data_IF_438049633470
#
_entry.id   IF_438049633470
#
_cell.length_a   1.000
_cell.length_b   1.000
_cell.length_c   1.000
_cell.angle_alpha   90.00
_cell.angle_beta   90.00
_cell.angle_gamma   90.00
#
_symmetry.space_group_name_H-M   'P 1'
#
loop_
_entity.id
_entity.type
_entity.pdbx_description
1 polymer ?
#
# COMPACT_ATOMS: atom_id res chain seq x y z
N UNK A 1 -1.22 -18.18 3.14
CA UNK A 1 -0.02 -17.57 2.96
C UNK A 1 1.55 -17.93 3.83
N UNK A 2 0.89 -17.71 5.04
CA UNK A 2 1.92 -18.10 5.72
C UNK A 2 2.46 -19.56 6.06
N UNK A 3 2.01 -20.47 6.15
CA UNK A 3 2.57 -21.55 5.82
C UNK A 3 3.51 -22.06 5.06
N UNK A 4 3.60 -21.46 4.03
CA UNK A 4 4.85 -21.34 2.97
C UNK A 4 6.33 -20.32 3.38
N UNK A 5 5.20 -19.56 4.43
CA UNK A 5 6.36 -18.25 5.06
C UNK A 5 7.31 -19.46 6.35
N UNK A 6 6.38 -20.53 6.59
CA UNK A 6 7.00 -21.39 7.72
C UNK A 6 8.05 -21.99 7.47
N UNK A 7 7.56 -23.29 5.83
CA UNK A 7 8.56 -23.67 5.54
C UNK A 7 9.90 -22.90 4.52
N UNK A 8 9.81 -21.48 4.63
CA UNK A 8 11.12 -20.86 4.00
C UNK A 8 12.40 -20.63 5.42
N UNK A 9 13.54 -21.39 5.32
CA UNK A 9 14.63 -21.95 6.06
C UNK A 9 15.04 -20.78 6.55
N UNK A 10 15.39 -19.94 8.13
CA UNK A 10 15.27 -19.37 8.74
C UNK A 10 16.72 -18.08 7.97
N UNK A 11 17.41 -18.74 7.39
CA UNK A 11 18.10 -18.23 6.47
C UNK A 11 17.29 -16.81 5.17
N UNK A 12 16.47 -17.80 4.70
CA UNK A 12 15.77 -16.56 3.55
C UNK A 12 14.85 -15.72 4.30
N UNK A 13 13.93 -16.30 5.63
CA UNK A 13 13.81 -15.16 6.66
C UNK A 13 14.28 -14.20 7.13
N UNK A 14 15.78 -14.28 7.30
CA UNK A 14 16.10 -12.72 7.29
C UNK A 14 17.00 -12.37 6.13
N UNK A 15 16.83 -12.80 5.23
CA UNK A 15 17.31 -12.16 3.85
C UNK A 15 15.95 -11.84 3.17
N UNK A 16 14.84 -11.78 3.52
CA UNK A 16 13.53 -11.38 3.11
C UNK A 16 13.49 -9.83 4.28
N UNK A 17 13.63 -10.47 5.45
CA UNK A 17 13.71 -9.08 6.21
C UNK A 17 14.69 -7.72 6.12
N UNK A 18 15.50 -8.09 6.13
CA UNK A 18 16.46 -7.49 5.62
C UNK A 18 16.19 -6.05 4.34
N UNK A 19 16.13 -7.01 3.43
CA UNK A 19 15.42 -6.74 2.25
C UNK A 19 14.14 -5.75 2.22
N UNK A 20 12.87 -6.49 3.36
CA UNK A 20 11.81 -5.06 3.47
C UNK A 20 12.51 -4.59 4.25
N UNK A 21 13.16 -4.22 5.34
CA UNK A 21 14.05 -3.16 5.97
C UNK A 21 14.76 -2.12 5.42
N UNK A 22 15.20 -2.93 4.24
CA UNK A 22 16.06 -1.78 3.61
C UNK A 22 14.54 -0.80 2.28
N UNK A 23 14.01 -1.77 1.91
CA UNK A 23 12.83 -0.91 1.25
C UNK A 23 12.32 0.12 1.91
N UNK A 24 11.77 -0.72 3.26
CA UNK A 24 11.18 0.40 4.18
C UNK A 24 11.78 1.72 4.44
N UNK A 25 12.97 1.70 4.72
CA UNK A 25 14.29 2.93 5.08
C UNK A 25 14.22 3.37 3.64
N UNK A 26 14.31 3.37 2.62
CA UNK A 26 14.27 4.04 1.04
C UNK A 26 12.99 4.93 1.39
N UNK A 27 12.24 3.80 1.39
CA UNK A 27 10.60 4.16 0.90
C UNK A 27 10.43 5.26 2.19
N UNK A 28 10.63 5.22 3.38
CA UNK A 28 10.17 6.70 4.46
C UNK A 28 11.66 7.34 4.05
N UNK A 29 12.40 7.09 3.82
CA UNK A 29 13.29 8.37 3.25
C UNK A 29 12.84 9.37 1.92
N UNK A 30 12.15 8.63 1.02
CA UNK A 30 11.39 9.28 0.18
C UNK A 30 10.23 10.29 0.52
N UNK A 31 9.38 9.45 1.80
CA UNK A 31 8.49 10.07 2.34
C UNK A 31 8.90 11.26 2.88
N UNK A 32 10.11 11.38 4.26
CA UNK A 32 10.84 12.31 5.13
C UNK A 32 11.13 13.45 3.43
N UNK A 33 11.62 12.68 2.46
CA UNK A 33 12.27 14.11 1.39
C UNK A 33 11.05 14.49 0.94
N UNK A 34 9.74 13.47 0.11
CA UNK A 34 8.72 14.40 0.25
C UNK A 34 8.06 15.32 0.84
N UNK A 35 7.96 14.98 2.41
CA UNK A 35 7.26 15.98 3.36
C UNK A 35 8.23 17.45 3.81
N UNK A 36 9.49 17.17 3.96
CA UNK A 36 10.62 18.15 3.89
C UNK A 36 10.83 19.42 2.90
N UNK A 37 10.66 18.95 1.57
CA UNK A 37 10.74 19.61 0.76
C UNK A 37 9.54 20.20 0.33
N UNK A 38 8.82 20.30 1.76
CA UNK A 38 7.00 20.56 0.80
C UNK A 38 7.20 22.48 0.70
N UNK A 39 7.61 23.18 0.08
CA UNK A 39 7.76 24.46 -0.36
C UNK A 39 6.88 24.46 -1.32
N UNK A 40 5.80 23.97 -1.39
CA UNK A 40 4.14 24.05 -2.42
C UNK A 40 4.55 23.04 -3.63
N UNK A 41 3.59 22.02 -3.40
CA UNK A 41 3.12 21.05 -4.61
C UNK A 41 4.19 19.86 -5.56
N UNK A 42 5.49 20.58 -4.47
CA UNK A 42 6.20 19.04 -5.63
C UNK A 42 6.21 17.79 -5.18
N UNK A 43 5.59 17.67 -3.84
CA UNK A 43 5.39 15.92 -3.47
C UNK A 43 3.91 15.54 -4.34
N UNK A 44 3.38 16.20 -4.95
CA UNK A 44 2.01 16.16 -5.73
C UNK A 44 2.59 15.74 -7.07
N UNK A 45 3.86 16.24 -7.60
CA UNK A 45 3.92 15.95 -8.82
C UNK A 45 5.16 14.30 -9.01
N UNK A 46 5.18 13.51 -7.63
CA UNK A 46 5.29 12.31 -7.51
C UNK A 46 4.42 11.78 -7.94
N UNK A 47 3.17 12.23 -7.99
CA UNK A 47 2.10 11.89 -8.38
C UNK A 47 1.50 11.81 -9.62
N UNK A 48 1.35 13.28 -10.11
CA UNK A 48 1.02 13.93 -11.29
C UNK A 48 1.75 14.60 -12.12
N UNK A 49 1.95 14.54 -13.36
CA UNK A 49 2.45 15.02 -14.06
C UNK A 49 1.95 15.83 -15.33
N UNK A 50 2.62 17.05 -15.38
CA UNK A 50 1.75 18.05 -16.79
C UNK A 50 2.24 17.55 -18.39
N UNK A 51 1.80 16.99 -18.80
CA UNK A 51 2.35 16.53 -20.46
C UNK A 51 1.01 17.66 -21.41
N UNK A 52 2.08 18.03 -22.46
CA UNK A 52 1.94 19.13 -23.60
C UNK A 52 1.09 17.89 -24.36
N UNK A 53 -0.53 18.03 -24.63
CA UNK A 53 -1.02 17.11 -25.34
C UNK A 53 -1.35 17.36 -26.72
N UNK A 54 -0.96 17.52 -27.84
CA UNK A 54 -1.52 18.18 -29.08
C UNK A 54 -2.90 17.46 -29.41
N UNK A 55 -3.83 18.86 -29.59
CA UNK A 55 -5.48 18.22 -29.72
C UNK A 55 -5.70 18.72 -30.99
N UNK A 56 -6.45 18.25 -32.05
CA UNK A 56 -6.87 18.70 -32.93
C UNK A 56 -7.75 20.34 -33.13
N UNK A 57 -7.65 21.15 -33.76
CA UNK A 57 -8.47 22.19 -33.51
C UNK A 57 -9.99 22.71 -34.24
N UNK A 58 -10.98 22.12 -33.83
CA UNK A 58 -12.35 22.23 -34.68
C UNK A 58 -12.37 22.97 -35.58
N UNK A 59 -12.10 24.25 -35.11
CA UNK A 59 -12.36 26.17 -35.49
C UNK A 59 -11.32 26.08 -37.07
N UNK A 60 -10.79 24.77 -37.10
CA UNK A 60 -9.94 24.67 -38.46
C UNK A 60 -10.92 23.92 -39.37
N UNK A 61 -12.01 23.46 -38.84
CA UNK A 61 -12.56 22.79 -39.85
C UNK A 61 -14.46 23.65 -40.14
N UNK A 62 -14.42 24.29 -39.45
CA UNK A 62 -15.17 25.77 -39.51
C UNK A 62 -14.80 26.45 -40.43
N UNK A 63 -13.29 26.87 -40.39
CA UNK A 63 -12.28 27.79 -41.05
C UNK A 63 -12.62 27.33 -42.78
N UNK A 64 -11.99 26.18 -42.91
CA UNK A 64 -12.20 25.65 -44.04
C UNK A 64 -13.70 25.56 -44.74
N UNK A 65 -14.51 25.03 -44.02
CA UNK A 65 -16.10 25.09 -44.24
C UNK A 65 -16.37 27.25 -44.60
N UNK A 66 -16.29 27.76 -44.19
CA UNK A 66 -16.09 29.18 -44.47
C UNK A 66 -15.51 29.48 -45.96
N UNK A 67 -14.13 29.12 -45.92
CA UNK A 67 -12.98 29.01 -47.31
C UNK A 67 -13.23 28.58 -48.71
N UNK A 68 -14.38 27.53 -48.41
CA UNK A 68 -14.91 27.01 -49.38
C UNK A 68 -16.40 27.65 -49.61
N UNK A 69 -17.47 28.17 -48.92
CA UNK A 69 -18.13 28.97 -49.05
C UNK A 69 -17.64 30.27 -50.03
N UNK A 70 -16.66 31.09 -49.53
CA UNK A 70 -15.70 32.15 -49.87
C UNK A 70 -15.28 32.04 -51.16
N UNK A 71 -15.04 31.06 -51.38
CA UNK A 71 -14.10 30.84 -52.86
C UNK A 71 -12.53 31.07 -52.46
N UNK A 72 -11.73 30.88 -51.29
CA UNK A 72 -10.48 31.06 -50.90
C UNK A 72 -9.24 30.43 -51.90
N UNK A 73 -9.11 31.21 -52.71
CA UNK A 73 -7.88 30.70 -53.13
C UNK A 73 -6.94 29.68 -52.16
N UNK A 74 -6.72 27.83 -52.89
CA UNK A 74 -6.10 27.01 -52.03
C UNK A 74 -4.56 27.57 -51.33
N UNK A 75 -3.83 28.05 -52.27
CA UNK A 75 -2.49 28.71 -51.75
C UNK A 75 -2.56 29.41 -50.02
N UNK A 76 -3.92 30.16 -50.24
CA UNK A 76 -4.21 31.27 -49.15
C UNK A 76 -4.11 30.23 -48.02
N UNK A 77 -5.05 29.26 -48.00
CA UNK A 77 -5.28 27.89 -46.97
C UNK A 77 -4.31 27.50 -46.32
N UNK A 78 -3.25 26.86 -47.47
CA UNK A 78 -2.28 26.29 -47.08
C UNK A 78 -0.87 27.51 -46.25
N UNK A 79 -0.84 28.39 -46.74
CA UNK A 79 -0.29 29.44 -46.02
C UNK A 79 -0.54 29.54 -44.61
N UNK A 80 -1.86 29.61 -44.45
CA UNK A 80 -2.65 29.83 -43.07
C UNK A 80 -2.78 28.86 -42.21
N UNK A 81 -2.61 27.53 -42.84
CA UNK A 81 -2.20 26.05 -42.16
C UNK A 81 -0.99 26.44 -41.36
N UNK A 82 0.10 26.54 -42.63
CA UNK A 82 1.56 26.55 -41.91
C UNK A 82 1.95 27.27 -41.09
N UNK A 83 1.36 28.87 -41.01
CA UNK A 83 1.47 29.62 -39.63
C UNK A 83 0.60 29.43 -38.33
N UNK A 84 -0.47 28.90 -38.63
CA UNK A 84 -1.40 28.44 -37.06
C UNK A 84 -0.74 26.88 -36.49
N UNK A 85 -0.98 26.31 -37.52
CA UNK A 85 -0.44 24.67 -37.60
C UNK A 85 -2.27 23.80 -37.27
N UNK A 86 -2.03 22.22 -37.20
CA UNK A 86 -3.91 21.88 -37.29
C UNK A 86 -4.01 22.04 -35.99
N UNK A 87 -3.04 21.36 -35.14
CA UNK A 87 -3.19 21.33 -33.93
C UNK A 87 -2.92 22.33 -32.32
N UNK A 88 -3.69 22.46 -31.77
CA UNK A 88 -3.01 22.88 -30.26
C UNK A 88 -2.67 22.84 -29.08
N UNK A 89 -2.07 23.26 -28.47
CA UNK A 89 -1.14 21.59 -27.44
C UNK A 89 -2.05 22.38 -25.96
N UNK A 90 -2.69 21.69 -25.57
CA UNK A 90 -2.95 22.12 -24.25
C UNK A 90 -2.73 21.26 -23.01
N UNK A 91 -2.03 21.72 -21.89
CA UNK A 91 -1.80 21.05 -20.47
C UNK A 91 -2.24 19.87 -20.26
N UNK A 92 -2.20 18.53 -20.57
CA UNK A 92 -2.89 17.54 -19.29
C UNK A 92 -2.30 16.73 -18.28
N UNK A 93 -3.29 16.99 -16.92
CA UNK A 93 -2.67 16.88 -15.87
C UNK A 93 -2.57 14.66 -15.76
N UNK A 94 -1.64 14.08 -16.17
CA UNK A 94 -1.41 12.68 -15.80
C UNK A 94 -1.17 12.02 -14.65
N UNK A 95 -1.71 11.06 -14.11
CA UNK A 95 -1.07 10.50 -12.64
C UNK A 95 0.13 9.51 -13.35
N UNK A 96 0.69 10.07 -12.13
CA UNK A 96 2.32 9.29 -12.20
C UNK A 96 1.60 7.45 -11.42
N UNK A 97 1.02 6.64 -12.71
CA UNK A 97 0.70 5.16 -11.64
C UNK A 97 2.20 4.58 -10.98
N UNK A 98 3.20 5.07 -11.67
CA UNK A 98 4.27 3.82 -11.24
C UNK A 98 4.39 4.79 -9.61
N UNK A 99 5.04 6.34 -9.64
CA UNK A 99 4.65 7.03 -8.43
C UNK A 99 3.59 6.44 -7.33
N UNK A 100 3.01 6.33 -7.78
CA UNK A 100 1.58 6.12 -6.86
C UNK A 100 1.52 4.50 -6.48
N UNK A 101 1.78 3.57 -7.33
CA UNK A 101 2.31 2.15 -6.94
C UNK A 101 3.56 1.97 -5.75
N UNK A 102 4.39 2.70 -6.15
CA UNK A 102 5.39 2.84 -5.00
C UNK A 102 5.33 2.86 -3.79
N UNK A 103 4.57 4.51 -3.69
CA UNK A 103 3.56 4.37 -2.37
C UNK A 103 3.07 3.72 -1.93
N UNK A 104 1.71 3.05 -2.96
CA UNK A 104 1.56 2.32 -1.90
C UNK A 104 1.61 0.93 -1.33
N UNK A 105 2.89 0.03 -1.95
CA UNK A 105 3.74 -0.76 -1.83
C UNK A 105 4.52 -0.37 -0.64
N UNK A 106 5.13 0.73 -0.63
CA UNK A 106 5.52 1.09 0.76
C UNK A 106 4.45 1.19 2.09
N UNK A 107 3.64 1.96 1.75
CA UNK A 107 2.56 1.72 3.03
C UNK A 107 1.92 0.21 3.07
N UNK A 108 2.05 -0.14 2.64
CA UNK A 108 1.58 -1.59 3.08
C UNK A 108 2.72 -2.59 3.79
N UNK A 109 4.23 -2.48 3.22
CA UNK A 109 5.06 -2.52 4.01
C UNK A 109 5.33 -2.63 5.16
N UNK A 110 5.19 -0.74 5.32
CA UNK A 110 5.11 -0.04 6.97
C UNK A 110 4.25 -0.81 7.86
N UNK A 111 2.95 -1.16 7.02
CA UNK A 111 1.57 -1.94 7.99
C UNK A 111 2.24 -2.72 8.69
N UNK A 112 2.89 -4.00 7.67
CA UNK A 112 3.33 -5.32 7.99
C UNK A 112 4.20 -5.14 8.63
N UNK A 113 5.19 -4.24 8.30
CA UNK A 113 6.34 -4.10 9.67
C UNK A 113 6.40 -3.58 10.85
N UNK A 114 5.51 -3.03 10.91
CA UNK A 114 4.51 -2.11 12.45
C UNK A 114 3.89 -3.35 13.18
N UNK A 115 3.21 -4.08 12.21
CA UNK A 115 2.32 -4.99 12.51
C UNK A 115 3.31 -5.92 13.51
N UNK A 116 4.35 -6.71 12.91
CA UNK A 116 5.17 -7.83 13.46
C UNK A 116 6.12 -6.97 14.08
N UNK A 117 6.59 -5.47 14.21
CA UNK A 117 6.94 -5.66 15.44
C UNK A 117 6.30 -5.56 17.09
N UNK A 118 4.85 -4.94 17.20
CA UNK A 118 3.93 -5.09 17.64
C UNK A 118 3.66 -6.36 18.03
N UNK A 119 3.26 -6.98 17.47
CA UNK A 119 3.23 -8.67 17.81
C UNK A 119 4.79 -9.51 18.34
N UNK A 120 5.80 -9.12 18.22
CA UNK A 120 6.98 -9.63 18.74
C UNK A 120 7.10 -9.12 19.92
N UNK A 121 6.89 -7.38 20.38
CA UNK A 121 6.77 -7.13 21.59
C UNK A 121 6.14 -8.06 22.19
N UNK A 122 4.98 -7.83 22.41
CA UNK A 122 3.84 -8.74 23.07
C UNK A 122 3.93 -9.80 23.16
N UNK A 123 5.04 -10.66 22.09
CA UNK A 123 5.55 -11.82 22.55
C UNK A 123 6.80 -11.67 24.07
N UNK A 124 7.28 -10.85 23.54
CA UNK A 124 8.64 -10.77 24.40
C UNK A 124 8.02 -10.54 25.83
N UNK A 125 7.29 -9.15 26.07
CA UNK A 125 6.60 -9.12 27.02
C UNK A 125 5.80 -10.11 27.99
N UNK A 126 4.98 -11.36 27.01
CA UNK A 126 4.47 -12.42 27.76
C UNK A 126 5.82 -13.25 28.77
N UNK A 127 6.68 -13.65 27.74
CA UNK A 127 7.50 -14.21 28.08
C UNK A 127 8.91 -14.03 29.29
N UNK A 128 8.37 -12.60 29.24
CA UNK A 128 9.62 -11.92 30.25
C UNK A 128 8.69 -11.89 31.22
N UNK A 129 7.42 -11.95 31.50
CA UNK A 129 6.27 -12.07 32.58
C UNK A 129 6.04 -13.41 33.29
N UNK A 130 6.05 -14.34 31.95
CA UNK A 130 6.19 -16.16 32.15
C UNK A 130 7.45 -16.35 33.52
N UNK A 131 8.65 -15.70 32.85
CA UNK A 131 10.04 -15.29 33.80
C UNK A 131 9.65 -14.63 35.00
N UNK A 132 9.47 -13.86 35.35
CA UNK A 132 8.63 -12.98 36.45
C UNK A 132 8.29 -14.17 37.20
N UNK A 133 6.75 -14.50 36.70
CA UNK A 133 6.01 -15.24 37.40
C UNK A 133 7.34 -16.82 38.45
N UNK A 134 7.53 -17.45 37.19
CA UNK A 134 8.56 -18.68 37.58
C UNK A 134 9.27 -17.89 39.35
N UNK A 135 10.09 -16.62 38.86
CA UNK A 135 10.64 -16.57 39.86
C UNK A 135 9.95 -15.80 41.56
N UNK A 136 8.96 -15.27 41.50
CA UNK A 136 7.95 -15.06 42.71
C UNK A 136 7.84 -16.43 42.93
N UNK A 137 7.31 -17.34 42.30
CA UNK A 137 7.12 -18.93 42.77
C UNK A 137 7.63 -19.36 43.63
N UNK A 138 9.18 -19.85 42.93
CA UNK A 138 10.56 -20.22 43.37
C UNK A 138 10.94 -19.22 44.75
N UNK A 139 10.22 -18.21 44.66
CA UNK A 139 10.83 -17.24 45.82
C UNK A 139 9.85 -17.19 47.39
N UNK A 140 8.90 -18.46 47.04
CA UNK A 140 7.40 -18.16 47.50
C UNK A 140 6.99 -17.19 47.99
N UNK A 141 7.13 -16.32 46.88
CA UNK A 141 6.50 -15.02 47.47
C UNK A 141 4.95 -15.28 47.00
N UNK A 142 4.44 -15.94 45.91
CA UNK A 142 2.88 -16.09 45.66
C UNK A 142 3.41 -17.75 46.05
N UNK A 143 1.49 -18.24 46.47
CA UNK A 143 1.26 -19.76 46.51
C UNK A 143 1.29 -20.15 44.74
N UNK A 144 0.75 -21.43 44.85
CA UNK A 144 0.27 -22.34 43.66
C UNK A 144 -0.60 -22.23 43.38
N UNK A 145 -1.68 -22.03 44.16
CA UNK A 145 -2.99 -21.45 43.04
C UNK A 145 -2.83 -19.83 42.66
N UNK A 146 -2.46 -19.05 43.28
CA UNK A 146 -1.71 -17.59 42.51
C UNK A 146 -1.17 -17.94 41.07
N UNK A 147 0.01 -18.79 41.49
CA UNK A 147 0.79 -19.16 39.97
C UNK A 147 0.00 -19.87 39.18
N UNK A 148 -0.90 -20.62 39.45
CA UNK A 148 -1.62 -21.46 38.24
C UNK A 148 -2.40 -20.54 37.73
N UNK A 149 -3.26 -19.68 38.55
CA UNK A 149 -4.27 -19.15 38.07
C UNK A 149 -3.60 -17.74 36.72
N UNK A 150 -2.20 -17.16 37.15
CA UNK A 150 -1.61 -16.49 36.87
C UNK A 150 -1.05 -17.01 35.59
N UNK A 151 -0.67 -18.05 35.27
CA UNK A 151 0.01 -18.90 34.04
C UNK A 151 -0.83 -19.30 33.21
N UNK A 152 -2.44 -19.85 33.49
CA UNK A 152 -3.43 -19.45 32.99
C UNK A 152 -3.93 -18.39 32.02
N UNK A 153 -3.60 -17.10 32.56
CA UNK A 153 -4.08 -15.87 32.29
C UNK A 153 -2.92 -15.52 31.10
N UNK A 154 -1.61 -15.96 31.00
CA UNK A 154 -0.62 -15.99 30.45
C UNK A 154 -0.86 -16.83 29.20
N UNK A 155 -1.37 -18.22 29.08
CA UNK A 155 -1.35 -18.70 28.28
C UNK A 155 -2.62 -18.61 27.41
N UNK A 156 -3.68 -17.80 28.09
CA UNK A 156 -4.69 -17.79 27.73
C UNK A 156 -4.52 -16.40 26.52
N UNK A 157 -3.35 -15.28 26.97
CA UNK A 157 -3.01 -14.19 25.88
C UNK A 157 -2.03 -14.85 25.01
N UNK A 158 -1.37 -15.91 25.08
CA UNK A 158 -0.52 -16.42 24.17
C UNK A 158 -1.46 -17.45 23.15
N UNK A 159 -2.03 -17.91 23.11
CA UNK A 159 -3.15 -18.40 22.59
C UNK A 159 -3.71 -17.92 21.55
N UNK A 160 -4.22 -16.69 22.09
CA UNK A 160 -4.85 -15.27 21.14
C UNK A 160 -4.04 -14.88 20.44
N UNK A 161 -2.83 -14.71 20.82
CA UNK A 161 -1.89 -14.10 19.63
C UNK A 161 -1.10 -15.45 18.79
N UNK A 162 -0.92 -16.40 19.06
CA UNK A 162 -1.55 -17.77 18.34
C UNK A 162 -2.39 -17.98 17.52
N UNK A 163 -3.58 -17.60 17.85
CA UNK A 163 -4.59 -17.36 17.34
C UNK A 163 -4.95 -16.83 15.89
N UNK A 164 -4.48 -15.44 16.61
CA UNK A 164 -4.17 -14.07 15.75
C UNK A 164 -3.30 -13.65 14.63
N UNK A 165 -2.02 -14.79 15.01
CA UNK A 165 -0.93 -15.02 13.85
C UNK A 165 -1.79 -16.64 12.83
N UNK A 166 -3.09 -17.08 13.13
CA UNK A 166 -3.53 -18.04 12.23
C UNK A 166 -4.88 -16.82 11.76
N UNK A 167 -4.71 -16.20 11.73
CA UNK A 167 -5.56 -15.43 11.21
C UNK A 167 -4.83 -14.78 9.18
N UNK A 168 -4.10 -15.68 8.94
CA UNK A 168 -4.26 -16.33 7.70
C UNK A 168 -5.58 -16.21 7.17
N UNK A 169 -6.89 -16.14 6.87
CA UNK A 169 -8.12 -15.82 6.92
C UNK A 169 -8.09 -17.73 6.48
N UNK A 170 -8.70 -18.49 7.62
CA UNK A 170 -8.76 -19.33 7.10
C UNK A 170 -10.01 -19.77 5.70
N UNK A 171 -9.33 -20.56 4.72
CA UNK A 171 -10.28 -20.62 3.75
C UNK A 171 -11.33 -21.70 4.14
N UNK A 172 -11.66 -22.06 5.21
CA UNK A 172 -12.49 -22.84 5.26
C UNK A 172 -13.77 -21.69 5.74
N UNK A 173 -13.79 -20.89 6.33
CA UNK A 173 -14.20 -19.78 7.21
C UNK A 173 -14.76 -18.99 6.11
N UNK A 174 -13.63 -18.76 5.27
CA UNK A 174 -14.25 -18.06 3.94
C UNK A 174 -15.50 -18.96 2.93
N UNK A 175 -15.08 -19.98 2.97
CA UNK A 175 -16.00 -20.75 2.01
C UNK A 175 -17.45 -21.50 2.85
N UNK A 176 -17.20 -21.24 4.11
CA UNK A 176 -18.58 -21.22 4.86
C UNK A 176 -19.25 -20.07 4.87
N UNK A 177 -18.69 -18.90 4.53
CA UNK A 177 -19.68 -17.44 4.98
C UNK A 177 -19.92 -17.06 3.11
N UNK A 178 -18.88 -17.69 2.31
CA UNK A 178 -19.66 -17.48 0.89
C UNK A 178 -20.86 -18.59 0.44
N UNK A 179 -20.41 -19.84 1.15
CA UNK A 179 -22.03 -20.83 0.60
C UNK A 179 -23.19 -19.99 1.74
N UNK A 180 -23.31 -19.29 2.53
CA UNK A 180 -24.18 -18.46 3.79
C UNK A 180 -24.27 -17.45 3.24
N UNK A 181 -23.59 -16.83 2.24
CA UNK A 181 -24.63 -15.83 1.50
C UNK A 181 -25.16 -16.18 0.08
N UNK A 182 -24.53 -17.32 -0.30
CA UNK A 182 -25.12 -18.20 -2.08
C UNK A 182 -26.20 -18.48 -1.08
N UNK A 183 -26.55 -19.30 -0.15
CA UNK A 183 -27.68 -19.43 0.32
C UNK A 183 -28.82 -18.45 1.14
N UNK A 184 -28.47 -17.64 1.58
CA UNK A 184 -29.54 -16.81 1.64
C UNK A 184 -30.01 -15.69 0.39
N UNK A 185 -29.06 -15.87 -0.94
CA UNK A 185 -29.86 -15.00 -2.43
C UNK A 185 -30.22 -15.90 -3.10
N UNK A 186 -30.76 -17.44 -2.92
CA UNK A 186 -31.41 -18.22 -3.12
C UNK A 186 -33.00 -18.39 -3.06
N UNK A 187 -33.14 -17.69 -1.65
CA UNK A 187 -34.69 -17.46 -0.79
C UNK A 187 -35.11 -15.89 -1.27
#
# INVERSE_FOLDING_TARGET
MFKWLQLIPNFWKKILLALCIILFLLAFSLLVAGLVNDGVNEFAKVFYFYKEVPVPDDRWKEFLKYAQEQKLAPEHIEKLREIFGDTFTITQEQQNVVGYGFFICTMFLIALFSFSIATSLIFINIQATKHAGIILFRERLINEHEYNTFLAILEAAQQRLDKKERIGISLDEINKQIEKLEQNESE
#
